data_IF_662897214062
#
_entry.id   IF_662897214062
#
_cell.length_a   1.000
_cell.length_b   1.000
_cell.length_c   1.000
_cell.angle_alpha   90.00
_cell.angle_beta   90.00
_cell.angle_gamma   90.00
#
_symmetry.space_group_name_H-M   'P 1'
#
loop_
_entity.id
_entity.type
_entity.pdbx_description
1 polymer ?
#
# COMPACT_ATOMS: atom_id res chain seq x y z
N UNK A 1 -20.66 19.88 59.67
CA UNK A 1 -20.00 18.33 59.16
C UNK A 1 -20.56 19.38 57.18
N UNK A 2 -19.86 19.36 56.71
CA UNK A 2 -19.59 20.06 55.52
C UNK A 2 -19.46 19.04 54.16
N UNK A 3 -20.27 18.20 53.48
CA UNK A 3 -19.40 16.95 52.71
C UNK A 3 -19.33 17.76 51.62
N UNK A 4 -17.95 17.90 51.17
CA UNK A 4 -17.39 18.38 50.46
C UNK A 4 -16.83 17.28 48.86
N UNK A 5 -18.04 17.18 47.87
CA UNK A 5 -17.95 16.22 47.07
C UNK A 5 -17.19 16.84 45.72
N UNK A 6 -16.37 15.41 45.94
CA UNK A 6 -14.81 15.54 45.18
C UNK A 6 -15.74 14.85 43.34
N UNK A 7 -15.37 16.40 43.18
CA UNK A 7 -16.06 16.05 41.48
C UNK A 7 -15.01 15.12 41.04
N UNK A 8 -15.15 14.30 40.19
CA UNK A 8 -13.93 13.26 39.24
C UNK A 8 -14.03 14.40 38.25
N UNK A 9 -12.54 14.48 37.38
CA UNK A 9 -12.32 14.92 36.88
C UNK A 9 -12.58 14.10 35.10
N UNK A 10 -13.49 15.02 34.22
CA UNK A 10 -14.04 14.68 33.17
C UNK A 10 -13.43 13.53 32.34
N UNK A 11 -13.44 12.50 31.57
CA UNK A 11 -12.62 11.53 30.98
C UNK A 11 -12.48 12.12 29.71
N UNK A 12 -11.49 12.93 29.52
CA UNK A 12 -11.31 13.51 28.07
C UNK A 12 -11.45 12.42 27.00
N UNK A 13 -11.86 12.30 26.05
CA UNK A 13 -11.83 11.81 25.04
C UNK A 13 -10.72 12.44 23.99
N UNK A 14 -9.90 11.59 24.54
CA UNK A 14 -8.53 11.85 23.69
C UNK A 14 -9.17 12.07 21.72
N UNK A 15 -8.54 13.36 21.18
CA UNK A 15 -8.28 13.40 20.07
C UNK A 15 -7.73 12.06 18.93
N UNK A 16 -8.78 11.64 17.73
CA UNK A 16 -8.36 10.55 17.07
C UNK A 16 -6.60 10.47 16.73
N UNK A 17 -6.47 12.09 16.29
CA UNK A 17 -5.03 12.22 16.27
C UNK A 17 -4.40 11.76 17.50
N UNK A 18 -4.57 12.55 18.87
CA UNK A 18 -3.97 12.27 19.55
C UNK A 18 -3.72 10.54 19.90
N UNK A 19 -4.83 9.77 19.85
CA UNK A 19 -5.11 8.15 20.23
C UNK A 19 -3.76 7.23 18.95
N UNK A 20 -3.77 7.69 17.96
CA UNK A 20 -3.11 7.59 16.94
C UNK A 20 -1.48 8.23 17.12
N UNK A 21 -1.30 9.19 17.57
CA UNK A 21 -0.06 9.41 18.28
C UNK A 21 0.47 8.55 18.84
N UNK A 22 -0.24 7.94 20.23
CA UNK A 22 -0.21 7.15 21.07
C UNK A 22 -0.02 5.53 21.44
N UNK A 23 -0.69 4.95 20.02
CA UNK A 23 -0.89 3.70 19.42
C UNK A 23 0.11 3.35 18.93
N UNK A 24 0.62 4.27 17.69
CA UNK A 24 1.13 3.91 16.68
C UNK A 24 3.04 4.40 16.69
N UNK A 25 3.66 3.75 15.82
CA UNK A 25 4.73 3.74 15.81
C UNK A 25 5.22 4.14 14.26
N UNK A 26 5.89 4.58 13.99
CA UNK A 26 6.37 5.20 12.18
C UNK A 26 7.33 4.03 11.98
N UNK A 27 6.53 3.48 10.80
CA UNK A 27 7.82 2.77 9.80
C UNK A 27 7.99 3.02 8.30
N UNK A 28 9.33 2.39 8.23
CA UNK A 28 9.68 2.40 6.79
C UNK A 28 10.07 1.29 6.29
N UNK A 29 9.65 1.04 5.00
CA UNK A 29 10.16 -0.59 4.41
C UNK A 29 11.13 0.22 3.00
N UNK A 30 12.74 0.10 2.95
CA UNK A 30 13.10 0.55 1.93
C UNK A 30 13.47 -1.27 0.78
N UNK A 31 13.56 -1.24 -0.38
CA UNK A 31 14.03 -1.95 -1.53
C UNK A 31 15.58 -1.67 -2.50
N UNK A 32 16.34 -2.27 -1.83
CA UNK A 32 17.59 -2.23 -3.19
C UNK A 32 16.97 -3.30 -3.94
N UNK A 33 17.42 -2.58 -5.64
CA UNK A 33 16.58 -3.74 -6.51
C UNK A 33 17.32 -3.56 -7.97
N UNK A 34 18.02 -4.33 -8.47
CA UNK A 34 18.96 -4.78 -9.66
C UNK A 34 18.10 -4.07 -10.47
N UNK A 35 18.72 -2.74 -11.18
CA UNK A 35 18.35 -2.13 -12.36
C UNK A 35 18.04 -2.87 -13.86
N UNK A 36 16.89 -3.82 -14.35
CA UNK A 36 16.75 -4.19 -15.06
C UNK A 36 17.20 -3.62 -16.93
N UNK A 37 17.33 -2.14 -17.06
CA UNK A 37 17.11 -1.43 -17.95
C UNK A 37 17.50 -0.34 -17.89
N UNK A 38 18.49 -0.49 -18.91
CA UNK A 38 19.83 1.09 -19.24
C UNK A 38 19.57 1.91 -20.33
N UNK A 39 19.36 2.95 -20.46
CA UNK A 39 19.36 4.05 -21.73
C UNK A 39 20.03 3.30 -22.26
N UNK A 40 19.65 3.96 -24.06
CA UNK A 40 20.55 4.17 -24.60
C UNK A 40 21.59 5.12 -24.81
N UNK A 41 23.15 4.77 -25.65
CA UNK A 41 24.39 5.82 -25.33
C UNK A 41 23.79 6.64 -26.51
N UNK A 42 24.09 8.10 -26.47
CA UNK A 42 23.29 9.40 -27.64
C UNK A 42 23.76 9.03 -29.32
N UNK A 43 24.96 8.29 -29.45
CA UNK A 43 25.44 7.49 -30.21
C UNK A 43 23.88 6.80 -30.95
N UNK A 44 24.04 5.71 -29.81
CA UNK A 44 22.75 4.34 -30.38
C UNK A 44 20.86 5.13 -30.19
N UNK A 45 21.30 5.98 -29.66
CA UNK A 45 19.92 6.85 -29.89
C UNK A 45 19.69 7.15 -31.53
N UNK A 46 20.61 8.49 -31.48
CA UNK A 46 21.03 8.71 -33.52
C UNK A 46 20.47 7.76 -34.26
N UNK A 47 21.76 6.50 -34.02
CA UNK A 47 21.29 5.40 -35.24
C UNK A 47 20.35 4.89 -35.02
N UNK A 48 19.45 5.21 -33.95
CA UNK A 48 17.72 3.86 -33.89
C UNK A 48 16.55 5.17 -34.84
N UNK A 49 17.25 6.80 -34.11
CA UNK A 49 16.26 7.47 -34.81
C UNK A 49 16.29 7.60 -35.97
N UNK A 50 17.65 7.41 -36.73
CA UNK A 50 17.51 7.69 -38.30
C UNK A 50 16.56 6.68 -39.23
N UNK A 51 16.65 5.45 -38.36
CA UNK A 51 15.61 4.52 -39.28
C UNK A 51 13.79 5.46 -39.07
N UNK A 52 13.47 6.28 -38.77
CA UNK A 52 12.46 6.58 -38.60
C UNK A 52 12.78 8.30 -39.13
N UNK A 53 13.74 8.81 -39.41
CA UNK A 53 13.87 10.28 -39.65
C UNK A 53 13.25 11.06 -38.59
N UNK A 54 13.55 10.81 -37.67
CA UNK A 54 13.27 11.48 -36.17
C UNK A 54 15.02 11.84 -35.86
N UNK A 55 14.39 12.76 -35.31
CA UNK A 55 15.70 13.93 -34.59
C UNK A 55 16.13 13.00 -33.07
N UNK A 56 16.85 12.48 -32.92
CA UNK A 56 17.75 11.77 -31.91
C UNK A 56 17.29 12.63 -30.37
N UNK A 57 17.00 14.17 -30.37
CA UNK A 57 16.83 14.36 -28.61
C UNK A 57 15.45 14.37 -28.34
N UNK A 58 14.64 13.74 -29.33
CA UNK A 58 12.73 13.59 -29.41
C UNK A 58 12.52 12.10 -29.15
N UNK A 59 14.08 11.18 -29.76
CA UNK A 59 13.95 10.20 -28.87
C UNK A 59 14.53 9.45 -27.88
N UNK A 60 13.42 9.08 -27.15
CA UNK A 60 13.72 7.93 -25.83
C UNK A 60 13.81 7.02 -26.16
N UNK A 61 14.90 5.99 -25.85
CA UNK A 61 15.17 4.73 -26.01
C UNK A 61 15.95 3.96 -25.07
N UNK A 62 15.82 2.40 -24.68
CA UNK A 62 16.48 2.11 -23.62
C UNK A 62 16.22 0.42 -24.03
N UNK A 63 17.33 -0.20 -23.73
CA UNK A 63 17.98 -2.03 -23.82
C UNK A 63 17.21 -2.50 -22.13
N UNK A 64 16.92 -3.84 -22.35
CA UNK A 64 16.38 -4.94 -21.11
C UNK A 64 17.46 -5.52 -20.90
N UNK A 65 18.03 -5.38 -20.11
CA UNK A 65 19.58 -6.06 -19.69
C UNK A 65 19.34 -7.20 -19.07
N UNK A 66 17.95 -8.05 -18.61
CA UNK A 66 17.81 -9.07 -18.02
C UNK A 66 15.99 -9.43 -18.45
N UNK A 67 15.57 -10.50 -18.90
CA UNK A 67 14.33 -11.59 -19.31
C UNK A 67 13.63 -11.32 -17.59
N UNK A 68 12.96 -10.39 -17.27
CA UNK A 68 12.05 -10.24 -15.74
C UNK A 68 11.18 -11.29 -16.23
N UNK A 69 10.90 -11.62 -17.64
CA UNK A 69 9.41 -12.72 -17.63
C UNK A 69 9.71 -14.17 -16.47
N UNK A 70 11.34 -13.99 -16.90
CA UNK A 70 11.68 -15.65 -16.03
C UNK A 70 11.19 -16.04 -14.89
N UNK A 71 11.17 -17.42 -14.64
CA UNK A 71 10.62 -17.40 -13.57
C UNK A 71 11.07 -17.39 -12.12
N UNK A 72 12.18 -17.63 -12.02
CA UNK A 72 13.36 -17.11 -11.27
C UNK A 72 13.20 -15.65 -10.91
N UNK A 73 12.96 -14.68 -12.34
CA UNK A 73 13.45 -13.27 -11.25
C UNK A 73 11.56 -13.05 -11.26
N UNK A 74 10.35 -13.47 -11.75
CA UNK A 74 9.18 -13.42 -11.13
C UNK A 74 9.54 -14.07 -9.85
N UNK A 75 9.70 -14.68 -8.97
CA UNK A 75 10.12 -15.10 -7.63
C UNK A 75 10.55 -14.17 -6.84
N UNK A 76 11.32 -13.73 -7.71
CA UNK A 76 12.18 -13.01 -6.68
C UNK A 76 11.28 -11.18 -6.35
N UNK A 77 10.83 -11.16 -7.51
CA UNK A 77 9.87 -10.04 -7.70
C UNK A 77 8.23 -10.59 -6.66
N UNK A 78 8.15 -11.30 -6.97
CA UNK A 78 6.97 -11.64 -5.98
C UNK A 78 6.77 -11.65 -4.46
N UNK A 79 8.23 -11.67 -4.15
CA UNK A 79 8.48 -12.31 -2.51
C UNK A 79 8.45 -10.35 -2.67
N UNK A 80 8.79 -9.17 -2.84
CA UNK A 80 8.79 -7.49 -2.77
C UNK A 80 7.60 -6.87 -3.02
N UNK A 81 6.47 -7.58 -3.65
CA UNK A 81 5.37 -7.30 -4.08
C UNK A 81 4.83 -8.05 -2.70
N UNK A 82 4.45 -9.22 -1.93
CA UNK A 82 4.30 -9.82 -0.95
C UNK A 82 4.34 -9.00 0.30
N UNK A 83 5.88 -8.52 0.56
CA UNK A 83 6.22 -7.68 1.66
C UNK A 83 5.60 -6.34 1.42
N UNK A 84 5.70 -5.87 -0.01
CA UNK A 84 4.60 -4.39 0.12
C UNK A 84 3.42 -4.32 0.58
N UNK A 85 2.98 -5.71 0.03
CA UNK A 85 1.27 -5.44 0.49
C UNK A 85 0.92 -5.82 2.19
N UNK A 86 1.84 -6.70 2.43
CA UNK A 86 1.81 -7.24 3.92
C UNK A 86 1.89 -5.85 4.87
N UNK A 87 3.26 -4.97 4.78
CA UNK A 87 3.36 -4.06 5.32
C UNK A 87 2.11 -2.99 5.03
N UNK A 88 1.85 -2.94 3.55
CA UNK A 88 0.80 -1.82 3.57
C UNK A 88 -0.78 -1.97 4.55
N UNK A 89 -0.88 -3.53 4.57
CA UNK A 89 -1.80 -3.91 5.04
C UNK A 89 -2.68 -3.69 6.87
N UNK A 90 -1.30 -3.74 7.31
CA UNK A 90 -0.52 -3.50 8.68
C UNK A 90 -0.52 -2.09 9.37
N UNK A 91 -0.28 -1.27 8.09
CA UNK A 91 -0.35 0.22 8.37
C UNK A 91 -1.23 1.06 7.90
N UNK A 92 -0.96 2.31 8.32
CA UNK A 92 -1.89 3.60 7.69
C UNK A 92 -0.85 4.70 7.46
N UNK A 93 -1.60 5.34 6.45
CA UNK A 93 -0.56 6.03 5.36
C UNK A 93 0.15 7.62 6.32
N UNK A 94 0.97 8.27 6.31
CA UNK A 94 1.64 9.34 7.21
C UNK A 94 1.93 10.59 6.10
N UNK A 95 1.65 11.39 6.40
CA UNK A 95 1.89 12.74 5.38
C UNK A 95 3.38 12.69 4.86
N UNK A 96 4.41 11.93 5.63
CA UNK A 96 6.28 11.68 5.13
C UNK A 96 6.19 10.47 4.11
N UNK A 97 6.44 11.44 2.62
CA UNK A 97 6.57 9.88 1.72
C UNK A 97 7.54 9.02 2.33
N UNK A 98 7.06 7.66 2.23
CA UNK A 98 7.47 6.67 2.31
C UNK A 98 7.50 5.80 4.02
N UNK A 99 6.94 6.75 5.18
CA UNK A 99 6.18 6.38 6.02
C UNK A 99 5.28 6.08 6.31
N UNK A 100 4.94 4.77 7.13
CA UNK A 100 3.50 4.81 7.32
C UNK A 100 3.48 4.58 9.05
N UNK A 101 2.30 4.62 9.69
CA UNK A 101 1.88 4.22 11.15
C UNK A 101 1.65 2.82 11.18
N UNK A 102 2.33 2.28 12.24
CA UNK A 102 2.16 0.71 12.52
C UNK A 102 1.38 0.88 13.90
N UNK A 103 0.46 -0.26 13.99
CA UNK A 103 0.34 -0.02 15.80
C UNK A 103 1.14 -0.71 16.79
N UNK A 104 1.64 0.01 18.02
CA UNK A 104 2.88 -0.97 18.20
C UNK A 104 2.70 -2.33 18.79
N UNK A 105 1.53 -2.51 19.05
CA UNK A 105 0.81 -3.94 19.51
C UNK A 105 1.39 -4.87 18.37
N UNK A 106 1.71 -4.57 17.33
CA UNK A 106 1.91 -5.25 15.64
C UNK A 106 3.21 -5.31 16.00
N UNK A 107 4.00 -4.27 16.46
CA UNK A 107 5.43 -4.65 16.28
C UNK A 107 6.17 -6.16 16.03
N UNK A 108 6.10 -7.34 17.01
CA UNK A 108 6.63 -8.04 16.60
C UNK A 108 7.01 -9.07 15.90
N UNK A 109 5.13 -9.20 15.95
CA UNK A 109 4.53 -9.99 14.69
C UNK A 109 5.32 -9.25 13.00
N UNK A 110 5.41 -8.19 12.83
CA UNK A 110 5.83 -7.15 11.82
C UNK A 110 7.12 -7.71 11.63
N UNK A 111 8.17 -7.46 12.60
CA UNK A 111 9.06 -8.05 12.59
C UNK A 111 9.67 -9.18 12.29
N UNK A 112 9.21 -10.49 12.82
CA UNK A 112 9.03 -11.33 12.63
C UNK A 112 9.05 -11.66 11.10
N UNK A 113 7.54 -11.31 11.03
CA UNK A 113 7.34 -11.62 9.15
C UNK A 113 8.05 -11.19 8.27
N UNK A 114 8.58 -9.93 8.78
CA UNK A 114 9.64 -9.32 7.57
C UNK A 114 11.05 -9.81 7.72
N UNK A 115 11.22 -10.19 8.59
CA UNK A 115 12.38 -11.21 8.32
C UNK A 115 12.20 -12.39 7.96
N UNK A 116 11.29 -13.31 7.59
CA UNK A 116 10.98 -14.43 6.66
C UNK A 116 11.11 -14.02 5.67
N UNK A 117 10.10 -12.76 5.27
CA UNK A 117 10.40 -11.93 3.96
C UNK A 117 11.71 -11.93 2.94
N UNK A 118 13.16 -10.94 4.09
CA UNK A 118 14.07 -11.03 4.09
C UNK A 118 14.79 -12.42 3.70
N UNK A 119 14.45 -13.28 4.31
CA UNK A 119 15.43 -14.75 4.12
C UNK A 119 14.64 -15.33 2.58
N UNK A 120 13.39 -15.51 2.33
CA UNK A 120 12.61 -15.78 1.26
C UNK A 120 13.08 -15.14 0.10
N UNK A 121 13.53 -13.50 0.24
CA UNK A 121 14.10 -13.03 -0.93
C UNK A 121 15.67 -13.49 -1.21
N UNK A 122 16.55 -13.40 0.23
CA UNK A 122 17.66 -14.30 -0.04
C UNK A 122 17.28 -15.44 -0.97
N UNK A 123 16.75 -16.27 -0.95
CA UNK A 123 16.72 -17.58 -0.97
C UNK A 123 16.07 -17.47 -2.98
N UNK A 124 15.60 -16.28 -2.69
CA UNK A 124 14.39 -16.63 -4.73
C UNK A 124 16.37 -16.06 -5.12
N UNK A 125 16.86 -14.86 -4.56
CA UNK A 125 18.03 -14.24 -5.42
C UNK A 125 19.28 -15.43 -5.70
N UNK A 126 19.89 -16.39 -4.53
CA UNK A 126 20.33 -17.57 -5.06
C UNK A 126 19.87 -17.99 -6.00
N UNK A 127 18.49 -18.81 -5.93
CA UNK A 127 18.61 -19.29 -7.44
C UNK A 127 17.87 -18.64 -8.61
N UNK A 128 17.92 -16.82 -8.14
CA UNK A 128 18.14 -16.41 -9.63
C UNK A 128 19.50 -16.33 -10.10
N UNK A 129 20.72 -16.42 -9.20
CA UNK A 129 22.15 -15.86 -9.25
C UNK A 129 22.32 -17.50 -10.24
N UNK A 130 21.80 -18.31 -9.78
CA UNK A 130 22.60 -20.09 -10.47
C UNK A 130 22.03 -19.89 -12.03
N UNK A 131 21.07 -19.19 -12.42
CA UNK A 131 20.74 -19.21 -13.99
C UNK A 131 21.49 -17.74 -14.20
N UNK A 132 22.23 -16.70 -13.92
CA UNK A 132 22.55 -15.60 -14.66
C UNK A 132 23.14 -15.79 -15.46
N UNK A 133 24.24 -16.46 -15.61
CA UNK A 133 24.89 -16.27 -16.09
C UNK A 133 24.30 -17.15 -17.75
N UNK A 134 23.65 -18.03 -17.88
CA UNK A 134 22.79 -18.00 -18.88
C UNK A 134 21.58 -16.88 -18.76
N UNK A 135 20.84 -16.55 -18.23
CA UNK A 135 20.38 -15.33 -18.65
C UNK A 135 20.96 -13.74 -19.28
N UNK A 136 22.23 -14.04 -18.98
CA UNK A 136 23.62 -13.19 -19.05
C UNK A 136 23.62 -13.31 -21.01
N UNK A 137 23.96 -14.82 -21.03
CA UNK A 137 24.07 -15.19 -22.44
C UNK A 137 23.02 -14.86 -23.39
N UNK A 138 22.00 -15.51 -23.19
CA UNK A 138 20.16 -14.75 -23.82
C UNK A 138 20.38 -13.84 -24.45
N UNK A 139 20.93 -13.08 -23.18
CA UNK A 139 20.64 -11.10 -23.35
C UNK A 139 21.53 -10.94 -24.33
N UNK A 140 23.00 -11.36 -24.22
CA UNK A 140 24.15 -10.93 -25.20
C UNK A 140 23.28 -11.30 -27.01
N UNK A 141 23.00 -12.08 -26.87
CA UNK A 141 22.42 -12.75 -28.46
C UNK A 141 21.20 -11.96 -28.65
N UNK A 142 20.50 -11.73 -27.70
CA UNK A 142 18.98 -10.81 -27.86
C UNK A 142 19.45 -9.21 -28.08
N UNK A 143 20.24 -8.49 -27.50
CA UNK A 143 20.93 -7.28 -27.69
C UNK A 143 21.55 -6.84 -28.83
N UNK A 144 22.55 -8.22 -29.48
CA UNK A 144 23.40 -7.87 -30.29
C UNK A 144 24.70 -7.10 -29.73
N UNK A 145 24.56 -5.95 -30.75
CA UNK A 145 25.68 -4.31 -30.57
C UNK A 145 25.21 -3.79 -29.60
N UNK A 146 23.74 -3.49 -29.16
CA UNK A 146 24.13 -3.39 -27.94
C UNK A 146 23.63 -4.04 -26.29
N UNK A 147 24.54 -5.21 -26.67
CA UNK A 147 25.04 -5.84 -25.21
C UNK A 147 26.62 -4.89 -25.05
N UNK A 148 26.52 -4.85 -23.42
CA UNK A 148 27.29 -4.57 -22.88
C UNK A 148 28.05 -4.72 -21.89
N UNK A 149 28.91 -5.84 -21.55
CA UNK A 149 29.31 -6.89 -20.34
C UNK A 149 29.12 -5.76 -19.30
N UNK A 150 29.75 -4.37 -19.09
CA UNK A 150 29.71 -3.87 -17.95
C UNK A 150 28.78 -3.53 -17.31
N UNK A 151 27.54 -3.61 -18.55
CA UNK A 151 25.78 -3.06 -17.35
C UNK A 151 25.39 -4.62 -16.31
N UNK A 152 26.56 -5.63 -16.61
CA UNK A 152 25.90 -6.63 -15.54
C UNK A 152 26.75 -7.06 -14.49
N UNK A 153 26.61 -7.15 -13.08
CA UNK A 153 27.21 -7.58 -12.21
C UNK A 153 28.29 -8.58 -12.49
N UNK A 154 29.16 -9.07 -11.87
CA UNK A 154 29.41 -10.46 -11.27
C UNK A 154 28.92 -11.20 -11.16
N UNK A 155 28.10 -10.92 -9.94
CA UNK A 155 26.59 -11.78 -9.52
C UNK A 155 25.33 -10.77 -9.05
N UNK A 156 24.60 -11.68 -8.69
CA UNK A 156 23.62 -11.06 -8.07
C UNK A 156 23.50 -10.64 -6.81
N UNK A 157 24.35 -11.25 -6.05
CA UNK A 157 24.43 -11.10 -4.64
C UNK A 157 24.37 -9.48 -3.79
N UNK A 158 23.46 -9.30 -3.16
CA UNK A 158 23.47 -8.05 -2.74
C UNK A 158 22.90 -7.31 -3.56
N UNK A 159 22.39 -7.54 -5.25
CA UNK A 159 21.76 -6.22 -5.53
C UNK A 159 20.48 -6.37 -5.42
N UNK A 160 19.82 -7.26 -4.59
CA UNK A 160 18.26 -7.46 -3.68
C UNK A 160 18.62 -6.89 -2.58
N UNK A 161 17.98 -6.36 -1.81
CA UNK A 161 17.53 -6.12 -0.71
C UNK A 161 16.23 -5.04 -0.04
N UNK A 162 15.80 -6.26 1.06
CA UNK A 162 14.70 -5.50 1.55
C UNK A 162 15.50 -4.53 3.48
N UNK A 163 15.00 -3.74 3.60
CA UNK A 163 15.18 -3.19 5.00
C UNK A 163 14.09 -2.55 5.63
N UNK A 164 14.14 -2.35 7.04
CA UNK A 164 13.42 -1.39 7.26
C UNK A 164 13.49 -0.54 8.87
N UNK A 165 12.77 0.46 8.92
CA UNK A 165 13.76 1.28 10.22
C UNK A 165 12.09 1.58 10.51
N UNK A 166 12.53 2.35 12.15
CA UNK A 166 11.43 3.14 12.59
C UNK A 166 11.93 4.42 12.67
N UNK A 167 11.41 5.94 11.73
CA UNK A 167 12.03 7.36 12.17
C UNK A 167 11.33 7.50 13.07
N UNK A 168 11.95 8.50 14.07
CA UNK A 168 10.98 9.85 14.84
C UNK A 168 9.91 9.81 14.37
N UNK A 169 8.87 10.10 14.32
CA UNK A 169 7.57 11.22 14.52
C UNK A 169 7.40 12.41 15.83
N UNK A 170 8.18 12.06 16.67
CA UNK A 170 8.27 12.98 17.89
C UNK A 170 9.32 14.21 17.59
N UNK A 171 8.56 15.55 18.63
CA UNK A 171 9.84 16.15 18.51
C UNK A 171 11.04 16.10 18.96
N UNK A 172 11.49 16.27 19.06
CA UNK A 172 13.26 15.94 19.96
C UNK A 172 13.34 16.75 20.75
N UNK A 173 13.09 16.13 21.78
CA UNK A 173 13.14 16.40 23.45
C UNK A 173 14.27 17.14 23.58
N UNK A 174 15.53 17.72 23.80
CA UNK A 174 16.72 18.21 23.67
C UNK A 174 16.11 19.34 23.16
N UNK A 175 15.02 20.05 22.13
CA UNK A 175 14.98 21.37 22.08
C UNK A 175 14.25 21.93 23.31
N UNK A 176 13.59 21.27 23.95
CA UNK A 176 12.85 21.76 25.35
C UNK A 176 13.97 22.87 26.18
N UNK A 177 15.48 22.57 25.81
CA UNK A 177 16.14 23.29 26.72
C UNK A 177 16.89 23.92 25.94
N UNK A 178 17.21 23.62 24.46
CA UNK A 178 17.65 24.82 23.85
C UNK A 178 17.20 25.41 23.05
N UNK A 179 15.68 25.70 22.81
CA UNK A 179 15.20 26.64 22.21
C UNK A 179 13.65 25.62 22.18
N UNK A 180 13.28 26.22 23.27
CA UNK A 180 11.82 25.88 23.68
C UNK A 180 10.93 26.55 22.33
N UNK A 181 11.09 27.97 21.93
CA UNK A 181 9.98 28.44 20.42
C UNK A 181 9.93 27.25 19.66
N UNK A 182 11.85 26.84 19.18
CA UNK A 182 11.64 25.69 18.24
C UNK A 182 10.78 24.64 18.73
N UNK A 183 10.98 23.96 19.96
CA UNK A 183 10.04 22.77 20.38
C UNK A 183 8.54 22.93 20.19
N UNK A 184 7.80 24.20 20.35
CA UNK A 184 6.82 24.37 20.54
C UNK A 184 6.87 24.64 19.04
N UNK A 185 6.92 24.89 18.02
CA UNK A 185 6.65 24.52 16.69
C UNK A 185 6.95 23.59 16.31
N UNK A 186 7.50 22.51 16.54
CA UNK A 186 7.91 21.18 15.99
C UNK A 186 6.36 20.29 16.49
N UNK A 187 6.31 20.75 17.91
CA UNK A 187 5.25 20.11 18.27
C UNK A 187 3.71 20.18 17.94
N UNK A 188 3.36 21.98 16.87
CA UNK A 188 2.25 22.16 16.57
C UNK A 188 2.67 21.66 14.83
N UNK A 189 4.22 21.58 13.82
CA UNK A 189 4.25 20.39 12.84
C UNK A 189 3.45 18.80 13.25
N UNK A 190 3.72 18.12 14.32
CA UNK A 190 3.83 17.14 14.45
C UNK A 190 2.23 16.73 14.80
N UNK A 191 1.61 17.35 15.45
CA UNK A 191 0.22 17.48 15.51
C UNK A 191 -0.73 17.79 14.64
N UNK A 192 -0.12 18.47 13.33
CA UNK A 192 -1.00 19.01 12.06
C UNK A 192 -0.66 17.75 11.19
N UNK A 193 0.65 17.00 11.28
CA UNK A 193 0.57 15.50 10.49
C UNK A 193 -0.37 14.88 10.83
N UNK A 194 -0.57 14.31 12.48
CA UNK A 194 -1.61 13.40 12.68
C UNK A 194 -2.97 13.61 12.31
N UNK A 195 -3.11 14.97 12.61
CA UNK A 195 -4.66 15.46 11.88
C UNK A 195 -4.74 14.59 10.27
N UNK A 196 -3.45 15.43 9.71
CA UNK A 196 -3.54 14.74 7.98
C UNK A 196 -3.66 13.50 7.66
N UNK A 197 -2.91 12.67 8.89
CA UNK A 197 -2.72 10.98 9.03
C UNK A 197 -4.18 10.60 9.05
N UNK A 198 -5.30 10.91 10.21
CA UNK A 198 -6.31 10.86 9.93
C UNK A 198 -7.41 10.86 9.10
N UNK A 199 -6.85 12.07 8.21
CA UNK A 199 -7.72 12.48 7.36
C UNK A 199 -7.33 11.03 5.71
N UNK A 200 -6.10 10.74 6.31
CA UNK A 200 -5.46 10.13 5.11
C UNK A 200 -5.82 8.58 5.08
N UNK A 201 -5.78 8.27 6.66
CA UNK A 201 -6.28 6.71 6.55
C UNK A 201 -7.68 6.45 6.67
N UNK A 202 -8.64 7.54 6.87
CA UNK A 202 -10.05 7.76 6.34
C UNK A 202 -10.49 7.83 4.85
N UNK A 203 -9.86 8.43 4.28
CA UNK A 203 -9.51 8.56 2.51
C UNK A 203 -9.17 7.04 2.15
N UNK A 204 -8.01 6.38 2.89
CA UNK A 204 -7.34 5.25 2.36
C UNK A 204 -8.97 3.75 2.44
N UNK A 205 -9.52 3.64 3.48
CA UNK A 205 -10.22 2.97 4.18
C UNK A 205 -12.06 3.16 3.27
N UNK A 206 -12.18 4.85 2.83
CA UNK A 206 -13.34 5.00 2.29
C UNK A 206 -13.08 4.24 0.31
N UNK A 207 -12.35 4.77 -0.02
CA UNK A 207 -11.73 4.44 -1.25
C UNK A 207 -11.37 2.85 -1.57
N UNK A 208 -10.99 1.93 -0.59
CA UNK A 208 -10.72 0.59 -0.42
C UNK A 208 -12.40 -0.24 -0.17
N UNK A 209 -13.35 0.04 0.93
CA UNK A 209 -14.51 -0.12 1.04
C UNK A 209 -15.03 0.21 -0.69
N UNK A 210 -15.69 1.34 -1.05
CA UNK A 210 -15.71 1.92 -2.59
C UNK A 210 -15.70 0.90 -3.70
N UNK A 211 -13.85 0.42 -3.38
CA UNK A 211 -13.96 -0.59 -4.50
C UNK A 211 -14.15 -1.99 -4.57
N UNK A 212 -14.21 -2.43 -3.27
CA UNK A 212 -14.43 -3.39 -2.60
C UNK A 212 -16.35 -3.84 -2.93
N UNK A 213 -16.80 -2.91 -2.24
CA UNK A 213 -18.40 -2.73 -2.52
C UNK A 213 -18.46 -3.12 -4.27
N UNK A 214 -18.35 -1.87 -4.51
CA UNK A 214 -18.16 -1.89 -6.08
C UNK A 214 -17.65 -3.33 -7.55
N UNK A 215 -17.23 -3.76 -6.59
CA UNK A 215 -16.69 -5.27 -7.26
C UNK A 215 -17.54 -6.41 -6.77
N UNK A 216 -17.57 -6.32 -5.81
CA UNK A 216 -18.67 -7.23 -5.44
C UNK A 216 -20.48 -7.41 -5.96
N UNK A 217 -20.72 -6.01 -6.23
CA UNK A 217 -22.13 -5.66 -6.55
C UNK A 217 -21.87 -5.89 -7.76
N UNK A 218 -20.81 -5.54 -8.36
CA UNK A 218 -20.57 -5.76 -9.70
C UNK A 218 -20.32 -7.22 -10.31
N UNK A 219 -20.08 -8.34 -9.19
CA UNK A 219 -19.92 -9.90 -9.31
C UNK A 219 -21.44 -10.35 -9.20
N UNK A 220 -22.14 -9.65 -8.25
CA UNK A 220 -23.45 -9.84 -8.13
C UNK A 220 -24.40 -9.81 -9.30
N UNK A 221 -24.20 -8.62 -9.42
CA UNK A 221 -25.14 -8.19 -10.63
C UNK A 221 -25.62 -8.78 -12.30
N UNK A 222 -24.88 -9.10 -12.71
CA UNK A 222 -24.54 -10.20 -13.93
C UNK A 222 -24.16 -9.82 -14.98
N UNK A 223 -24.46 -9.59 -16.01
CA UNK A 223 -24.48 -9.01 -17.28
C UNK A 223 -25.74 -8.55 -17.71
N UNK A 224 -26.13 -7.47 -18.50
CA UNK A 224 -27.31 -7.20 -19.43
C UNK A 224 -27.77 -8.18 -20.44
N UNK A 225 -27.47 -9.32 -20.68
CA UNK A 225 -27.88 -10.48 -21.78
C UNK A 225 -28.19 -11.41 -20.51
N UNK A 226 -28.39 -11.28 -19.20
CA UNK A 226 -29.18 -12.34 -18.34
C UNK A 226 -27.86 -13.27 -17.54
N UNK A 227 -26.97 -13.71 -18.25
CA UNK A 227 -26.17 -14.68 -17.40
C UNK A 227 -25.15 -13.93 -16.31
N UNK A 228 -25.22 -14.93 -15.51
CA UNK A 228 -24.71 -14.09 -14.06
C UNK A 228 -23.01 -14.10 -14.48
N UNK A 229 -22.25 -13.17 -13.94
CA UNK A 229 -20.76 -12.74 -13.34
C UNK A 229 -20.27 -13.91 -12.92
N UNK A 230 -19.27 -14.61 -13.37
CA UNK A 230 -18.35 -15.79 -12.65
C UNK A 230 -18.08 -14.62 -10.95
N UNK A 231 -18.71 -15.34 -10.18
CA UNK A 231 -18.62 -14.61 -8.64
C UNK A 231 -17.71 -16.14 -8.04
N UNK A 232 -16.48 -15.28 -7.42
CA UNK A 232 -15.28 -16.43 -6.72
C UNK A 232 -15.42 -15.82 -5.37
N UNK A 233 -15.28 -16.96 -4.42
CA UNK A 233 -15.15 -16.85 -2.88
C UNK A 233 -14.47 -15.92 -2.39
N UNK A 234 -13.44 -15.59 -3.14
CA UNK A 234 -12.39 -14.24 -2.35
C UNK A 234 -13.42 -12.90 -2.82
N UNK A 235 -14.65 -12.37 -3.76
CA UNK A 235 -14.98 -11.20 -3.44
C UNK A 235 -15.65 -11.17 -2.19
N UNK A 236 -15.97 -12.24 -1.39
CA UNK A 236 -16.59 -12.06 0.07
C UNK A 236 -15.30 -12.01 1.09
N UNK A 237 -14.61 -12.58 0.95
CA UNK A 237 -13.29 -12.98 1.62
C UNK A 237 -12.57 -11.81 1.89
N UNK A 238 -12.45 -10.91 0.34
CA UNK A 238 -11.77 -9.92 0.59
C UNK A 238 -12.30 -8.41 1.32
N UNK A 239 -13.90 -8.72 1.64
CA UNK A 239 -14.24 -7.77 2.33
C UNK A 239 -14.60 -7.80 4.16
N UNK A 240 -14.40 -9.42 4.37
CA UNK A 240 -13.96 -9.80 5.26
C UNK A 240 -12.81 -9.55 6.05
N UNK A 241 -11.55 -9.88 5.52
CA UNK A 241 -10.87 -9.52 5.33
C UNK A 241 -10.05 -8.04 5.68
N UNK A 242 -11.14 -6.57 5.04
CA UNK A 242 -11.28 -5.62 5.01
C UNK A 242 -11.88 -5.09 6.74
N UNK A 243 -13.05 -5.85 7.39
CA UNK A 243 -13.29 -5.49 8.11
C UNK A 243 -12.59 -5.85 9.26
N UNK A 244 -12.18 -6.72 9.06
CA UNK A 244 -11.27 -7.25 10.47
C UNK A 244 -9.63 -6.12 10.20
N UNK A 245 -8.80 -5.96 9.63
CA UNK A 245 -8.42 -4.65 9.54
C UNK A 245 -8.79 -3.52 9.51
N UNK A 246 -9.66 -2.67 8.93
CA UNK A 246 -10.45 -1.82 9.89
C UNK A 246 -10.74 -1.33 11.07
N UNK A 247 -11.59 -2.77 11.77
CA UNK A 247 -11.44 -2.92 12.94
C UNK A 247 -9.99 -2.73 14.10
N UNK A 248 -9.57 -3.73 13.14
CA UNK A 248 -7.66 -3.93 14.09
C UNK A 248 -7.05 -1.71 14.52
N UNK A 249 -7.27 -1.30 12.95
CA UNK A 249 -6.58 -0.03 12.46
C UNK A 249 -7.39 1.32 12.44
N UNK A 250 -8.86 1.04 12.46
CA UNK A 250 -9.65 2.20 13.00
C UNK A 250 -9.06 2.66 14.13
N UNK A 251 -8.94 4.47 14.04
CA UNK A 251 -8.74 5.38 14.90
C UNK A 251 -10.29 5.81 15.54
N UNK A 252 -11.59 5.13 14.61
CA UNK A 252 -13.27 5.75 14.98
C UNK A 252 -13.20 6.78 14.91
N UNK A 253 -12.40 7.79 14.21
CA UNK A 253 -12.90 9.13 13.63
C UNK A 253 -13.85 9.70 12.80
N UNK A 254 -14.43 8.86 12.24
CA UNK A 254 -15.61 9.02 11.20
C UNK A 254 -16.80 8.20 11.82
N UNK A 255 -17.46 8.62 12.25
CA UNK A 255 -18.65 7.96 12.95
C UNK A 255 -19.96 7.29 10.98
N UNK A 256 -19.78 8.02 10.25
CA UNK A 256 -20.44 8.14 8.86
C UNK A 256 -19.71 6.52 8.37
N UNK A 257 -18.36 6.50 8.13
CA UNK A 257 -17.59 5.77 8.14
C UNK A 257 -17.54 4.44 8.77
N UNK A 258 -18.08 4.29 10.27
CA UNK A 258 -17.76 3.08 10.67
C UNK A 258 -19.75 2.68 10.81
N UNK A 259 -20.28 3.51 10.31
CA UNK A 259 -22.06 3.00 10.13
C UNK A 259 -22.08 2.44 8.70
N UNK A 260 -21.31 2.71 7.47
CA UNK A 260 -21.60 2.19 6.18
C UNK A 260 -20.64 0.59 6.29
N UNK A 261 -19.30 0.97 7.52
CA UNK A 261 -18.63 -0.53 7.10
C UNK A 261 -20.14 -1.55 8.49
N UNK A 262 -20.40 -0.85 9.33
CA UNK A 262 -21.22 -2.27 9.78
C UNK A 262 -22.81 -2.61 9.14
N UNK A 263 -23.23 -1.50 8.02
CA UNK A 263 -23.91 -2.13 7.05
C UNK A 263 -23.45 -2.67 6.25
N UNK A 264 -22.57 -2.56 5.55
CA UNK A 264 -21.88 -3.67 4.32
C UNK A 264 -21.91 -4.73 5.29
N UNK A 265 -21.46 -4.92 6.56
CA UNK A 265 -20.56 -6.08 7.22
C UNK A 265 -22.09 -6.85 7.59
N UNK A 266 -23.10 -6.48 8.12
CA UNK A 266 -24.56 -6.78 8.07
C UNK A 266 -25.38 -7.21 7.06
N UNK A 267 -24.86 -6.82 5.78
CA UNK A 267 -25.25 -7.18 4.66
C UNK A 267 -24.17 -8.78 4.12
N UNK A 268 -23.49 -8.95 4.15
CA UNK A 268 -22.47 -9.99 4.42
C UNK A 268 -21.50 -10.83 5.40
N UNK A 269 -22.12 -10.50 6.39
CA UNK A 269 -22.24 -11.67 7.65
C UNK A 269 -23.44 -12.93 7.15
N UNK A 270 -22.55 -13.59 7.88
CA UNK A 270 -24.16 -15.22 7.80
C UNK A 270 -23.97 -15.58 6.40
N UNK A 271 -23.62 -14.70 5.06
CA UNK A 271 -23.87 -15.29 3.93
C UNK A 271 -22.58 -15.76 3.56
N UNK A 272 -22.83 -17.31 2.71
CA UNK A 272 -21.95 -18.19 2.37
C UNK A 272 -21.64 -18.21 0.57
N UNK A 273 -20.41 -17.76 -0.05
CA UNK A 273 -20.29 -17.77 -1.00
C UNK A 273 -21.02 -18.98 -2.07
N UNK A 274 -20.97 -20.13 -1.57
CA UNK A 274 -21.85 -20.91 -2.17
C UNK A 274 -23.50 -20.85 -2.48
N UNK A 275 -23.88 -20.03 -1.31
CA UNK A 275 -25.59 -20.11 -1.36
C UNK A 275 -25.39 -18.19 -2.03
N UNK A 276 -24.56 -17.90 -2.21
CA UNK A 276 -25.10 -16.33 -3.43
C UNK A 276 -24.93 -17.15 -4.87
N UNK A 277 -24.24 -18.62 -4.77
CA UNK A 277 -24.24 -18.97 -6.24
C UNK A 277 -25.83 -19.67 -6.73
N UNK A 278 -26.02 -20.43 -5.71
CA UNK A 278 -27.02 -21.21 -5.32
C UNK A 278 -28.49 -20.76 -5.64
N UNK A 279 -28.52 -19.61 -4.64
CA UNK A 279 -29.89 -18.77 -4.62
C UNK A 279 -29.93 -17.02 -5.45
N UNK A 280 -30.04 -17.29 -6.38
CA UNK A 280 -30.88 -16.07 -7.66
C UNK A 280 -30.73 -14.84 -6.71
N UNK A 281 -32.25 -15.31 -5.77
CA UNK A 281 -32.71 -14.02 -4.81
C UNK A 281 -31.93 -13.64 -3.58
N UNK A 282 -31.83 -14.23 -3.13
CA UNK A 282 -30.11 -14.01 -2.04
C UNK A 282 -29.53 -13.25 -2.91
N UNK A 283 -28.91 -13.49 -3.81
CA UNK A 283 -28.09 -12.55 -4.73
C UNK A 283 -28.24 -11.56 -5.22
N UNK A 284 -29.52 -11.34 -5.41
CA UNK A 284 -30.64 -10.11 -6.10
C UNK A 284 -30.65 -9.22 -4.53
N UNK A 285 -30.89 -9.90 -3.87
CA UNK A 285 -31.09 -9.06 -2.94
C UNK A 285 -29.98 -8.38 -1.98
N UNK A 286 -28.84 -9.46 -1.89
CA UNK A 286 -27.49 -8.86 -1.10
C UNK A 286 -26.76 -7.84 -2.09
N UNK A 287 -26.82 -7.47 -3.58
CA UNK A 287 -26.49 -6.97 -4.67
C UNK A 287 -27.27 -5.61 -4.57
N UNK A 288 -28.31 -5.70 -4.24
CA UNK A 288 -29.41 -4.26 -4.24
C UNK A 288 -28.79 -3.50 -2.65
N UNK A 289 -29.01 -4.15 -1.69
CA UNK A 289 -28.62 -3.65 -0.51
C UNK A 289 -26.95 -2.91 -0.71
N UNK A 290 -25.91 -3.19 -1.15
CA UNK A 290 -24.93 -3.19 -1.85
C UNK A 290 -24.60 -2.03 -2.71
N UNK A 291 -25.62 -1.90 -3.21
CA UNK A 291 -25.48 -0.72 -4.87
C UNK A 291 -26.08 0.22 -3.47
N UNK A 292 -27.18 0.39 -2.19
CA UNK A 292 -27.38 1.58 -1.45
C UNK A 292 -26.17 1.82 -1.10
N UNK A 293 -25.33 1.28 -0.22
CA UNK A 293 -24.09 1.51 0.42
C UNK A 293 -23.43 2.32 -1.01
N UNK A 294 -23.29 1.61 -2.00
CA UNK A 294 -22.35 2.06 -2.68
C UNK A 294 -22.60 3.49 -3.21
N UNK A 295 -23.44 3.68 -3.64
CA UNK A 295 -24.04 5.04 -3.73
C UNK A 295 -23.95 6.38 -2.57
N UNK A 296 -23.53 5.61 -1.59
CA UNK A 296 -23.37 6.61 0.16
C UNK A 296 -22.22 6.71 -0.74
N UNK A 297 -21.47 5.68 -0.35
CA UNK A 297 -19.64 5.44 -1.00
C UNK A 297 -19.32 6.95 -1.69
N UNK A 298 -19.68 7.00 -2.97
CA UNK A 298 -19.31 7.60 -4.09
C UNK A 298 -20.10 8.99 -4.00
N UNK A 299 -20.72 9.13 -3.38
CA UNK A 299 -21.15 10.59 -2.49
C UNK A 299 -19.74 11.45 -1.57
N UNK A 300 -19.31 10.41 -0.78
CA UNK A 300 -18.11 10.50 0.27
C UNK A 300 -17.13 11.26 -0.72
N UNK A 301 -17.23 10.00 -1.75
CA UNK A 301 -15.88 10.22 -2.64
C UNK A 301 -15.73 11.87 -3.79
N UNK A 302 -16.57 12.27 -4.04
CA UNK A 302 -17.01 13.34 -4.09
C UNK A 302 -16.82 14.35 -3.34
N UNK A 303 -17.03 14.17 -2.68
CA UNK A 303 -17.45 15.97 -1.67
C UNK A 303 -16.04 16.56 -1.08
N UNK A 304 -14.69 15.40 -1.07
CA UNK A 304 -13.81 15.11 -0.66
C UNK A 304 -12.73 15.99 -1.90
N UNK A 305 -11.79 16.88 -1.40
CA UNK A 305 -10.94 17.91 -2.24
C UNK A 305 -9.95 16.29 -2.47
N UNK A 306 -9.58 16.03 -3.59
CA UNK A 306 -8.26 14.99 -3.72
C UNK A 306 -6.68 15.57 -3.93
N UNK A 307 -6.04 15.11 -3.20
CA UNK A 307 -4.65 14.98 -2.86
C UNK A 307 -4.30 15.96 -3.26
N UNK A 308 -3.79 17.28 -2.47
CA UNK A 308 -2.63 17.43 -2.84
C UNK A 308 -1.27 17.17 -2.89
N UNK A 309 -0.55 17.12 -3.98
CA UNK A 309 0.76 16.30 -3.47
C UNK A 309 1.54 17.62 -2.86
N UNK A 310 1.90 18.12 -1.75
CA UNK A 310 3.18 19.00 -1.29
C UNK A 310 3.82 18.14 -1.52
N UNK A 311 4.83 18.62 -2.71
CA UNK A 311 5.95 17.91 -2.74
C UNK A 311 7.16 18.75 -1.65
N UNK A 312 7.77 18.03 -1.11
CA UNK A 312 8.78 18.74 -0.38
C UNK A 312 10.03 19.42 -0.60
N UNK A 313 10.30 20.39 -0.92
CA UNK A 313 11.55 21.19 -1.36
C UNK A 313 12.79 20.00 -1.05
N UNK A 314 13.60 19.74 -1.95
CA UNK A 314 14.92 19.16 -1.78
C UNK A 314 15.82 19.77 -1.07
#
# INVERSE_FOLDING_TARGET
MTATSTTQPPTHSTSPANRMRATMCATRVSFTWFGTRKTLSTVQKAQAAESFGAEGEFLSAGKKLLDTKHPRFKAVTSVRSRTRAYWTSLSLPYPEPGIRLLRQDALETFQDQMNVFKDELDEAVARLNERYAALKEAAQERLGSLYNEADYPASLAGMFDVSWDFPSVEPPSYLQQLNPELYEQECRRVQARFDEAVQMAEQAFIEELSQLVSHLTERLGGHEDGKPKIFRDTAVENLREFFERFRALNVRSNDQLDSLVSQCRQVVDGVQPQELRDNGGLRQQVATQLSGVQSVLDGLLVDRPRRRIIRSPK
#
